data_IF_436766162068
#
_entry.id   IF_436766162068
#
_cell.length_a   1.000
_cell.length_b   1.000
_cell.length_c   1.000
_cell.angle_alpha   90.00
_cell.angle_beta   90.00
_cell.angle_gamma   90.00
#
_symmetry.space_group_name_H-M   'P 1'
#
loop_
_entity.id
_entity.type
_entity.pdbx_description
1 polymer ?
#
# COMPACT_ATOMS: atom_id res chain seq x y z
N UNK A 1 2.34 -21.92 42.31
CA UNK A 1 2.06 -20.76 41.60
C UNK A 1 3.44 -20.23 41.24
N UNK A 2 3.58 -19.67 39.80
CA UNK A 2 4.59 -18.76 39.84
C UNK A 2 3.96 -17.48 39.26
N UNK A 3 4.07 -16.31 40.91
CA UNK A 3 3.01 -15.31 40.11
C UNK A 3 3.81 -14.76 38.71
N UNK A 4 3.03 -13.40 38.03
CA UNK A 4 3.50 -13.07 36.69
C UNK A 4 2.82 -12.00 36.23
N UNK A 5 3.77 -11.29 35.81
CA UNK A 5 3.20 -9.51 35.17
C UNK A 5 3.22 -9.76 33.54
N UNK A 6 2.07 -9.78 33.02
CA UNK A 6 1.85 -9.78 31.63
C UNK A 6 1.73 -8.24 31.39
N UNK A 7 2.97 -7.78 30.14
CA UNK A 7 2.85 -6.08 29.96
C UNK A 7 2.86 -5.74 28.56
N UNK A 8 2.00 -5.12 27.85
CA UNK A 8 2.42 -4.82 26.63
C UNK A 8 3.38 -4.13 26.32
N UNK A 9 4.44 -3.64 25.74
CA UNK A 9 5.32 -2.73 25.15
C UNK A 9 4.54 -2.33 24.05
N UNK A 10 5.00 -1.18 23.26
CA UNK A 10 4.80 -0.19 22.13
C UNK A 10 5.83 -0.07 21.40
N UNK A 11 6.27 0.07 20.58
CA UNK A 11 7.05 0.29 19.70
C UNK A 11 6.39 2.09 19.02
N UNK A 12 7.44 2.97 18.45
CA UNK A 12 6.42 4.34 17.83
C UNK A 12 7.94 4.81 17.10
N UNK A 13 7.65 4.78 15.70
CA UNK A 13 8.77 5.48 14.94
C UNK A 13 8.17 5.96 14.09
N UNK A 14 9.08 7.03 13.51
CA UNK A 14 8.94 7.71 12.47
C UNK A 14 10.03 7.94 11.04
N UNK A 15 9.12 7.92 10.25
CA UNK A 15 10.24 8.08 9.10
C UNK A 15 9.85 9.04 7.64
N UNK A 16 10.24 9.52 6.94
CA UNK A 16 10.28 10.37 6.17
C UNK A 16 10.49 9.01 4.91
N UNK A 17 9.49 9.43 4.17
CA UNK A 17 9.60 8.28 2.76
C UNK A 17 10.18 9.12 1.93
N UNK A 18 11.28 7.57 1.29
CA UNK A 18 12.10 7.56 -0.01
C UNK A 18 11.74 6.99 -1.11
N UNK A 19 10.78 6.33 -1.38
CA UNK A 19 9.95 5.67 -2.43
C UNK A 19 8.95 6.16 -2.46
N UNK A 20 8.84 5.86 -3.87
CA UNK A 20 7.00 5.86 -4.13
C UNK A 20 6.29 4.56 -5.11
N UNK A 21 5.36 4.17 -4.82
CA UNK A 21 4.46 3.49 -5.18
C UNK A 21 3.38 3.93 -6.15
N UNK A 22 3.64 4.30 -7.20
CA UNK A 22 2.06 4.06 -9.05
C UNK A 22 1.50 2.83 -8.86
N UNK A 23 0.18 2.75 -8.48
CA UNK A 23 -0.65 1.07 -8.53
C UNK A 23 -1.47 2.35 -10.03
N UNK A 24 -1.83 1.31 -11.06
CA UNK A 24 -2.35 1.50 -11.83
C UNK A 24 -3.46 0.43 -12.55
N UNK A 25 -4.49 1.32 -12.94
CA UNK A 25 -5.43 -0.22 -13.52
C UNK A 25 -5.91 -0.12 -14.58
N UNK A 26 -5.73 -0.81 -15.33
CA UNK A 26 -6.25 -1.08 -16.66
C UNK A 26 -7.82 -2.28 -16.98
N UNK A 27 -8.86 -0.94 -17.53
CA UNK A 27 -10.09 -2.13 -17.19
C UNK A 27 -10.60 -1.84 -18.82
N UNK A 28 -10.55 -3.14 -19.03
CA UNK A 28 -11.37 -3.55 -20.39
C UNK A 28 -12.59 -4.28 -20.74
N UNK A 29 -13.69 -3.67 -21.30
CA UNK A 29 -14.87 -4.20 -20.95
C UNK A 29 -15.03 -4.93 -22.86
N UNK A 30 -15.13 -6.02 -23.50
CA UNK A 30 -16.03 -6.53 -24.69
C UNK A 30 -16.39 -7.53 -24.82
N UNK A 31 -17.78 -7.84 -25.47
CA UNK A 31 -18.70 -8.93 -25.57
C UNK A 31 -17.78 -10.32 -26.04
N UNK A 32 -16.69 -10.30 -26.72
CA UNK A 32 -16.08 -11.33 -27.85
C UNK A 32 -14.49 -11.21 -26.85
N UNK A 33 -14.48 -12.60 -26.16
CA UNK A 33 -13.19 -13.13 -25.40
C UNK A 33 -11.98 -12.51 -26.38
N UNK A 34 -11.54 -13.00 -27.31
CA UNK A 34 -10.23 -12.83 -27.90
C UNK A 34 -10.00 -11.08 -28.12
N UNK A 35 -11.02 -10.61 -28.70
CA UNK A 35 -10.95 -8.96 -28.69
C UNK A 35 -10.29 -8.12 -27.12
N UNK A 36 -11.42 -8.69 -26.12
CA UNK A 36 -10.91 -8.39 -24.70
C UNK A 36 -9.97 -8.43 -24.69
N UNK A 37 -9.13 -9.37 -24.96
CA UNK A 37 -7.63 -10.31 -24.70
C UNK A 37 -6.27 -9.12 -25.60
N UNK A 38 -6.82 -9.16 -26.21
CA UNK A 38 -5.93 -8.44 -27.56
C UNK A 38 -6.06 -6.89 -26.86
N UNK A 39 -7.40 -6.30 -26.81
CA UNK A 39 -7.30 -4.90 -26.07
C UNK A 39 -6.51 -4.92 -24.71
N UNK A 40 -6.78 -5.57 -23.81
CA UNK A 40 -5.68 -5.30 -22.76
C UNK A 40 -4.48 -5.43 -22.66
N UNK A 41 -3.96 -6.77 -23.35
CA UNK A 41 -2.63 -6.38 -24.26
C UNK A 41 -1.89 -5.17 -24.85
N UNK A 42 -2.97 -5.03 -26.02
CA UNK A 42 -2.82 -3.33 -26.12
C UNK A 42 -2.35 -2.30 -25.37
N UNK A 43 -3.37 -1.77 -24.60
CA UNK A 43 -3.47 -0.95 -23.54
C UNK A 43 -2.28 -1.15 -22.33
N UNK A 44 -1.77 -2.10 -21.77
CA UNK A 44 -0.83 -2.53 -21.76
C UNK A 44 0.64 -2.09 -22.28
N UNK A 45 0.96 -2.33 -23.26
CA UNK A 45 1.86 -2.06 -24.14
C UNK A 45 1.76 -0.16 -24.55
N UNK A 46 0.83 0.46 -24.89
CA UNK A 46 0.69 1.60 -24.86
C UNK A 46 1.37 2.28 -23.95
N UNK A 47 1.23 2.14 -22.40
CA UNK A 47 1.23 2.27 -21.11
C UNK A 47 3.04 2.11 -20.74
N UNK A 48 3.34 0.85 -20.82
CA UNK A 48 4.92 0.67 -21.30
C UNK A 48 5.67 1.62 -22.12
N UNK A 49 5.11 1.94 -23.29
CA UNK A 49 6.07 2.39 -24.08
C UNK A 49 5.77 3.86 -23.65
N UNK A 50 5.11 4.53 -23.45
CA UNK A 50 4.84 6.05 -22.78
C UNK A 50 5.74 6.13 -21.77
N UNK A 51 5.87 5.21 -20.48
CA UNK A 51 6.50 4.86 -19.12
C UNK A 51 7.71 5.02 -19.73
N UNK A 52 8.41 4.18 -20.42
CA UNK A 52 9.78 3.56 -21.39
C UNK A 52 10.54 5.36 -22.04
N UNK A 53 9.37 6.54 -22.60
CA UNK A 53 9.98 7.43 -22.84
C UNK A 53 10.23 8.49 -22.18
N UNK A 54 9.94 8.13 -20.67
CA UNK A 54 10.51 8.77 -19.57
C UNK A 54 11.68 7.78 -18.83
N UNK A 55 12.15 6.64 -19.40
CA UNK A 55 13.20 5.98 -19.09
C UNK A 55 13.37 5.40 -17.84
N UNK A 56 11.69 4.73 -17.86
CA UNK A 56 11.51 3.26 -17.11
C UNK A 56 11.39 1.68 -18.52
N UNK A 57 11.92 1.14 -17.69
CA UNK A 57 12.28 -0.31 -18.61
C UNK A 57 10.73 -1.02 -18.05
N UNK A 58 10.79 -1.98 -19.35
CA UNK A 58 9.34 -2.66 -19.23
C UNK A 58 9.45 -3.62 -18.16
N UNK A 59 10.38 -4.11 -17.54
CA UNK A 59 10.23 -5.09 -16.04
C UNK A 59 10.15 -4.30 -14.97
N UNK A 60 10.56 -2.99 -14.88
CA UNK A 60 10.15 -2.36 -13.68
C UNK A 60 8.56 -2.27 -13.66
N UNK A 61 7.47 -2.52 -14.54
CA UNK A 61 6.62 -2.05 -14.20
C UNK A 61 5.52 -4.15 -13.67
N UNK A 62 5.23 -3.93 -12.88
CA UNK A 62 5.45 -5.53 -12.42
C UNK A 62 3.68 -5.23 -11.94
N UNK A 63 3.68 -7.10 -12.63
CA UNK A 63 1.53 -7.08 -12.85
C UNK A 63 1.55 -7.25 -10.84
N UNK A 64 0.77 -6.67 -10.70
CA UNK A 64 0.49 -7.32 -9.54
C UNK A 64 -1.17 -8.13 -9.15
N UNK A 65 -2.09 -7.82 -10.15
CA UNK A 65 -2.94 -8.63 -10.33
C UNK A 65 -3.76 -8.59 -12.06
N UNK A 66 -4.15 -10.06 -12.30
CA UNK A 66 -4.75 -10.06 -13.57
C UNK A 66 -6.14 -10.79 -13.12
N UNK A 67 -7.07 -10.14 -13.55
CA UNK A 67 -8.62 -10.73 -13.45
C UNK A 67 -9.46 -10.88 -14.72
N UNK A 68 -10.13 -11.75 -14.86
CA UNK A 68 -11.08 -11.68 -15.76
C UNK A 68 -12.63 -12.09 -15.28
N UNK A 69 -13.31 -11.44 -15.88
CA UNK A 69 -14.56 -11.74 -14.88
C UNK A 69 -15.84 -12.04 -16.40
N UNK A 70 -16.84 -12.57 -16.63
CA UNK A 70 -18.00 -12.31 -17.17
C UNK A 70 -18.66 -10.97 -16.26
N UNK A 71 -19.29 -10.04 -16.68
CA UNK A 71 -20.20 -9.07 -16.93
C UNK A 71 -21.68 -8.93 -16.73
N UNK A 72 -22.57 -8.53 -16.48
CA UNK A 72 -24.15 -8.76 -16.89
C UNK A 72 -25.00 -7.27 -16.08
N UNK A 73 -25.49 -6.81 -17.11
CA UNK A 73 -26.47 -5.83 -16.30
C UNK A 73 -27.95 -6.44 -16.30
N UNK A 74 -28.67 -5.62 -14.88
CA UNK A 74 -30.20 -6.06 -14.76
C UNK A 74 -30.46 -4.37 -15.48
N UNK A 75 -31.47 -5.28 -16.47
CA UNK A 75 -32.14 -4.00 -16.64
C UNK A 75 -33.86 -4.70 -16.56
N UNK A 76 -34.56 -3.35 -16.16
CA UNK A 76 -36.41 -3.89 -16.16
C UNK A 76 -36.94 -3.68 -17.03
N UNK A 77 -37.27 -4.75 -17.72
CA UNK A 77 -38.80 -4.17 -18.95
C UNK A 77 -39.73 -3.38 -18.71
N UNK A 78 -41.01 -2.68 -19.55
CA UNK A 78 -42.03 -1.78 -19.24
C UNK A 78 -42.58 -2.55 -18.51
N UNK A 79 -42.47 -3.35 -17.88
CA UNK A 79 -43.78 -4.19 -17.24
C UNK A 79 -43.30 -3.79 -15.87
N UNK A 80 -41.85 -3.54 -15.47
CA UNK A 80 -41.41 -3.71 -13.76
C UNK A 80 -40.86 -5.41 -13.93
N UNK A 81 -40.38 -6.14 -15.12
CA UNK A 81 -39.71 -7.34 -14.51
C UNK A 81 -38.10 -6.91 -14.52
N UNK A 82 -37.14 -7.29 -14.13
CA UNK A 82 -35.93 -7.55 -13.92
C UNK A 82 -35.15 -8.70 -15.21
N UNK A 83 -34.60 -8.27 -15.93
CA UNK A 83 -33.87 -9.16 -17.16
C UNK A 83 -32.01 -9.24 -16.56
N UNK A 84 -31.32 -9.87 -16.71
CA UNK A 84 -29.92 -10.27 -16.27
C UNK A 84 -29.97 -10.17 -17.81
N UNK A 85 -28.69 -9.71 -18.69
CA UNK A 85 -28.11 -9.60 -20.19
C UNK A 85 -26.77 -9.71 -19.65
N UNK A 86 -26.36 -10.35 -20.38
CA UNK A 86 -24.30 -10.13 -20.41
C UNK A 86 -24.34 -9.27 -21.41
N UNK A 87 -23.12 -8.41 -20.69
CA UNK A 87 -22.22 -7.27 -21.05
C UNK A 87 -20.64 -7.56 -21.44
N UNK A 88 -20.46 -8.51 -21.53
CA UNK A 88 -19.26 -9.14 -21.85
C UNK A 88 -17.96 -9.74 -21.03
N UNK A 89 -16.89 -9.98 -21.26
CA UNK A 89 -15.63 -9.96 -20.36
C UNK A 89 -15.21 -9.02 -19.83
N UNK A 90 -15.08 -8.92 -18.80
CA UNK A 90 -14.38 -7.74 -18.24
C UNK A 90 -13.19 -7.72 -17.53
N UNK A 91 -12.09 -7.38 -17.96
CA UNK A 91 -10.45 -7.89 -18.23
C UNK A 91 -9.91 -6.44 -16.92
N UNK A 92 -9.44 -6.57 -15.19
CA UNK A 92 -9.14 -5.65 -14.74
C UNK A 92 -7.15 -6.35 -14.63
N UNK A 93 -6.42 -5.19 -14.61
CA UNK A 93 -5.34 -5.19 -14.73
C UNK A 93 -4.50 -4.40 -13.76
N UNK A 94 -3.93 -4.96 -12.96
CA UNK A 94 -3.50 -4.32 -11.98
C UNK A 94 -1.91 -4.10 -11.95
N UNK A 95 -1.28 -3.02 -12.20
CA UNK A 95 0.28 -2.63 -12.36
C UNK A 95 1.06 -2.13 -11.66
N UNK A 96 1.92 -2.11 -10.85
CA UNK A 96 2.50 -1.88 -9.94
C UNK A 96 3.96 -0.88 -10.53
N UNK A 97 4.41 0.53 -10.69
CA UNK A 97 5.81 0.74 -10.52
C UNK A 97 6.37 1.57 -9.16
N UNK A 98 7.54 1.23 -8.71
CA UNK A 98 7.78 1.63 -7.92
C UNK A 98 9.52 2.03 -7.78
N UNK A 99 9.59 3.43 -7.48
CA UNK A 99 11.32 3.86 -7.69
C UNK A 99 11.28 5.13 -6.55
N UNK A 100 12.86 4.90 -6.19
CA UNK A 100 13.58 6.27 -5.42
C UNK A 100 12.31 7.36 -5.34
N UNK A 101 11.83 7.53 -4.20
CA UNK A 101 11.37 9.57 -4.20
C UNK A 101 12.01 10.39 -4.67
N UNK A 102 11.84 11.03 -5.84
CA UNK A 102 12.30 12.43 -6.37
C UNK A 102 11.35 13.05 -7.01
N UNK A 103 10.56 14.56 -6.95
CA UNK A 103 10.06 15.11 -7.12
C UNK A 103 9.73 15.09 -8.61
N UNK A 104 11.22 15.37 -9.52
CA UNK A 104 11.36 15.71 -10.77
C UNK A 104 10.70 13.96 -11.52
N UNK A 105 11.20 12.96 -11.11
CA UNK A 105 10.85 12.18 -11.46
C UNK A 105 9.55 11.33 -11.18
N UNK A 106 9.32 11.86 -9.87
CA UNK A 106 7.54 11.41 -10.13
C UNK A 106 6.91 12.35 -11.20
N UNK A 107 7.06 13.72 -11.66
CA UNK A 107 6.44 14.46 -12.63
C UNK A 107 6.54 13.83 -13.99
N UNK A 108 7.68 13.45 -14.21
CA UNK A 108 7.75 12.74 -15.59
C UNK A 108 6.93 11.47 -15.44
N UNK A 109 7.08 10.73 -14.36
CA UNK A 109 6.23 9.72 -14.67
C UNK A 109 4.76 9.72 -14.92
N UNK A 110 4.10 10.88 -14.19
CA UNK A 110 2.90 11.04 -13.78
C UNK A 110 2.59 12.00 -15.44
N UNK A 111 3.63 12.95 -15.80
CA UNK A 111 3.04 13.20 -17.11
C UNK A 111 3.10 12.42 -18.17
N UNK A 112 4.11 10.92 -18.12
CA UNK A 112 4.09 9.95 -19.28
C UNK A 112 2.11 9.22 -19.13
N UNK A 113 2.17 8.64 -18.16
CA UNK A 113 0.74 8.43 -17.71
C UNK A 113 -0.39 8.84 -18.10
N UNK A 114 -0.11 10.73 -17.89
CA UNK A 114 -1.59 10.66 -18.28
C UNK A 114 -1.83 11.31 -19.54
N UNK A 115 -0.43 11.17 -20.15
CA UNK A 115 -0.14 11.09 -21.95
C UNK A 115 -0.70 9.69 -22.83
N UNK A 116 -0.37 8.78 -21.42
CA UNK A 116 -0.98 7.38 -22.61
C UNK A 116 -2.27 7.86 -22.51
N UNK A 117 -2.73 6.95 -24.18
CA UNK A 117 -3.75 6.91 -24.63
C UNK A 117 -4.40 5.38 -23.70
N UNK A 118 -3.98 4.49 -23.22
CA UNK A 118 -4.83 3.44 -22.31
C UNK A 118 -5.38 4.33 -21.12
N UNK A 119 -5.06 5.84 -20.60
CA UNK A 119 -5.65 6.01 -19.27
C UNK A 119 -5.95 5.78 -18.31
N UNK A 120 -4.91 4.76 -17.51
CA UNK A 120 -5.38 3.82 -16.45
C UNK A 120 -5.52 4.86 -15.36
N UNK A 121 -6.90 3.84 -14.53
CA UNK A 121 -7.02 4.67 -13.12
C UNK A 121 -5.39 4.83 -11.68
N UNK A 122 -5.23 5.76 -11.50
CA UNK A 122 -3.86 5.62 -10.85
C UNK A 122 -3.52 6.29 -9.61
N UNK A 123 -3.42 5.49 -8.36
CA UNK A 123 -3.48 5.57 -7.16
C UNK A 123 -1.56 5.58 -6.85
N UNK A 124 -1.23 6.86 -5.99
CA UNK A 124 -0.28 7.33 -5.75
C UNK A 124 0.20 6.49 -4.30
N UNK A 125 0.82 5.88 -3.95
CA UNK A 125 1.32 6.37 -2.24
C UNK A 125 3.07 6.10 -1.93
N UNK A 126 3.43 6.68 -0.96
CA UNK A 126 4.71 7.06 0.02
C UNK A 126 5.23 6.07 0.27
N UNK A 127 6.43 5.15 0.19
CA UNK A 127 6.54 4.09 1.51
C UNK A 127 7.87 4.48 1.70
N UNK A 128 8.71 4.15 2.66
CA UNK A 128 10.09 3.81 3.01
C UNK A 128 10.84 2.40 1.63
N UNK A 129 11.89 2.64 1.39
CA UNK A 129 12.37 1.34 0.97
C UNK A 129 12.78 0.14 1.42
N UNK A 130 13.75 0.24 2.43
CA UNK A 130 14.16 -0.46 3.43
C UNK A 130 13.39 -0.38 4.48
N UNK A 131 12.39 -1.14 5.23
CA UNK A 131 12.05 -0.97 6.09
C UNK A 131 12.60 -1.61 7.46
N UNK A 132 13.51 -3.02 7.29
CA UNK A 132 14.48 -3.39 7.81
C UNK A 132 14.69 -2.80 9.20
N UNK A 133 14.92 -1.68 8.79
CA UNK A 133 15.80 -0.85 10.01
C UNK A 133 14.53 -0.08 11.63
N UNK A 134 14.37 0.08 10.54
CA UNK A 134 12.68 1.11 11.07
C UNK A 134 11.98 -0.59 12.07
N UNK A 135 12.03 -1.71 11.58
CA UNK A 135 11.20 -2.64 11.92
C UNK A 135 12.04 -2.67 13.14
N UNK A 136 13.25 -3.34 13.04
CA UNK A 136 14.40 -3.42 14.16
C UNK A 136 14.31 -2.72 15.28
N UNK A 137 14.21 -0.84 15.00
CA UNK A 137 14.18 0.40 16.14
C UNK A 137 13.28 -0.07 16.82
N UNK A 138 11.45 -0.18 16.09
CA UNK A 138 10.11 -0.63 16.84
C UNK A 138 10.12 -1.45 17.75
N UNK A 139 10.87 -2.71 17.37
CA UNK A 139 10.91 -3.89 18.43
C UNK A 139 12.09 -3.62 19.66
N UNK A 140 12.99 -2.61 19.59
CA UNK A 140 13.33 -2.59 20.52
C UNK A 140 13.17 -1.55 21.79
N UNK A 141 12.49 -0.68 21.13
CA UNK A 141 11.34 0.17 21.55
C UNK A 141 10.36 -0.12 22.22
N UNK A 142 9.77 -0.98 22.07
CA UNK A 142 8.69 -1.64 22.27
C UNK A 142 9.15 -2.79 23.55
N UNK A 143 10.27 -3.34 23.38
CA UNK A 143 10.82 -4.05 24.26
C UNK A 143 11.15 -3.41 25.73
N UNK A 144 11.86 -2.22 25.29
CA UNK A 144 12.21 -0.83 26.43
C UNK A 144 11.08 -0.73 26.99
N UNK A 145 9.92 -0.20 26.87
CA UNK A 145 8.60 0.16 27.39
C UNK A 145 7.59 -1.01 27.89
N UNK A 146 8.21 -1.91 27.35
CA UNK A 146 7.53 -3.07 28.19
C UNK A 146 8.18 -3.57 29.45
N UNK A 147 9.49 -3.29 29.79
CA UNK A 147 10.07 -3.43 31.05
C UNK A 147 9.97 -2.47 31.62
N UNK A 148 10.14 -1.12 31.09
CA UNK A 148 10.38 0.12 31.97
C UNK A 148 8.26 0.22 32.63
N UNK A 149 7.08 -0.47 32.07
CA UNK A 149 6.03 -0.43 32.52
C UNK A 149 6.19 -1.86 33.60
N UNK A 150 6.83 -2.70 33.20
CA UNK A 150 7.05 -3.66 34.54
C UNK A 150 7.58 -2.89 35.54
N UNK A 151 8.75 -2.69 35.06
CA UNK A 151 9.17 -2.13 36.53
C UNK A 151 8.24 -1.26 37.40
N UNK A 152 8.07 -0.10 36.84
CA UNK A 152 6.73 0.33 37.61
C UNK A 152 5.72 0.16 37.90
N UNK A 153 5.37 -1.23 37.91
CA UNK A 153 3.92 -1.45 38.63
C UNK A 153 4.43 -2.72 39.37
N UNK A 154 5.68 -3.72 39.16
CA UNK A 154 6.16 -4.16 40.37
C UNK A 154 6.47 -3.38 41.40
N UNK A 155 7.22 -2.33 41.17
CA UNK A 155 7.37 -0.99 41.99
C UNK A 155 6.28 -0.55 42.67
N UNK A 156 5.39 0.05 42.30
CA UNK A 156 4.08 0.24 42.27
C UNK A 156 2.79 -0.63 43.58
N UNK A 157 3.19 -1.62 43.59
CA UNK A 157 3.26 -3.27 44.12
C UNK A 157 3.64 -3.67 44.91
N UNK A 158 4.67 -2.93 45.46
CA UNK A 158 5.79 -3.40 46.36
C UNK A 158 6.22 -4.78 46.00
N UNK A 159 6.69 -5.27 44.87
CA UNK A 159 7.21 -6.18 44.46
C UNK A 159 8.21 -6.45 43.62
N UNK A 160 9.07 -7.35 43.46
CA UNK A 160 10.39 -6.66 42.51
C UNK A 160 10.22 -8.04 40.91
N UNK A 161 10.16 -7.61 39.80
CA UNK A 161 10.56 -8.06 38.80
C UNK A 161 11.40 -9.07 38.56
N UNK A 162 10.92 -10.14 38.11
CA UNK A 162 11.85 -11.65 37.80
C UNK A 162 12.35 -11.79 36.27
N UNK A 163 12.74 -12.74 35.81
CA UNK A 163 12.88 -13.37 34.68
C UNK A 163 11.74 -13.54 33.97
N UNK A 164 12.84 -12.68 32.96
CA UNK A 164 11.62 -13.34 31.77
C UNK A 164 11.24 -14.42 31.05
N UNK A 165 9.59 -14.80 30.85
CA UNK A 165 9.39 -15.89 30.97
C UNK A 165 8.94 -16.44 29.23
N UNK A 166 7.74 -15.57 28.82
CA UNK A 166 7.52 -15.37 27.60
C UNK A 166 7.49 -13.94 26.46
N UNK A 167 7.40 -13.81 25.63
CA UNK A 167 7.77 -13.14 24.54
C UNK A 167 6.46 -13.32 23.32
N UNK A 168 5.14 -12.84 23.34
CA UNK A 168 4.26 -13.56 22.81
C UNK A 168 4.29 -11.97 21.26
N UNK A 169 5.42 -12.52 20.47
CA UNK A 169 4.89 -11.63 18.98
C UNK A 169 4.17 -12.03 18.10
N UNK A 170 3.38 -11.29 17.23
CA UNK A 170 2.52 -11.97 16.41
C UNK A 170 2.58 -10.53 15.30
N UNK A 171 3.78 -10.36 14.60
CA UNK A 171 3.66 -9.42 13.40
C UNK A 171 2.72 -9.84 12.56
N UNK A 172 1.47 -8.38 12.22
CA UNK A 172 1.03 -8.57 11.43
C UNK A 172 1.86 -8.10 9.58
N UNK A 173 1.06 -8.02 8.55
CA UNK A 173 1.86 -7.31 7.51
C UNK A 173 1.55 -6.18 8.04
N UNK A 174 2.28 -4.94 8.49
CA UNK A 174 1.89 -3.80 8.65
C UNK A 174 2.34 -3.19 7.37
N UNK A 175 1.19 -2.49 6.72
CA UNK A 175 1.07 -1.47 5.51
C UNK A 175 2.20 -0.12 5.92
N UNK A 176 3.07 0.02 5.58
CA UNK A 176 3.99 1.15 5.60
C UNK A 176 3.64 2.28 4.38
N UNK A 177 2.63 3.05 4.58
CA UNK A 177 2.34 3.95 3.40
C UNK A 177 2.28 5.05 4.17
N UNK A 178 2.56 6.52 3.75
CA UNK A 178 2.93 7.66 3.93
C UNK A 178 0.72 7.50 3.88
N UNK A 179 0.35 8.61 5.17
CA UNK A 179 -1.47 9.17 5.13
C UNK A 179 -1.35 9.92 3.92
N UNK A 180 -0.82 10.48 3.26
CA UNK A 180 -1.08 11.32 2.21
C UNK A 180 -1.95 10.95 1.16
N UNK A 181 -2.77 11.45 1.11
CA UNK A 181 -3.64 11.02 0.53
C UNK A 181 -3.93 11.87 -1.28
N UNK A 182 -3.43 11.24 -2.26
CA UNK A 182 -3.25 11.25 -3.74
C UNK A 182 -4.23 10.82 -4.40
N UNK A 183 -5.17 11.54 -4.45
CA UNK A 183 -6.26 11.03 -4.94
C UNK A 183 -6.06 12.35 -6.38
N UNK A 184 -5.96 11.94 -7.39
CA UNK A 184 -5.73 12.57 -8.51
C UNK A 184 -6.98 12.40 -9.58
N UNK A 185 -8.65 13.36 -9.42
CA UNK A 185 -9.26 13.25 -10.67
C UNK A 185 -8.31 13.70 -12.17
N UNK A 186 -8.99 13.54 -12.77
CA UNK A 186 -8.71 13.67 -14.63
C UNK A 186 -8.24 15.35 -14.43
N UNK A 187 -8.95 16.24 -13.88
CA UNK A 187 -8.91 17.17 -14.34
C UNK A 187 -7.12 18.22 -13.06
N UNK A 188 -6.90 17.11 -11.93
CA UNK A 188 -5.62 17.29 -11.38
C UNK A 188 -4.34 16.63 -11.97
N UNK A 189 -4.39 15.99 -12.76
CA UNK A 189 -2.96 15.41 -13.75
C UNK A 189 -2.32 16.66 -14.15
N UNK A 190 -3.16 17.66 -15.21
CA UNK A 190 -3.18 18.44 -15.95
C UNK A 190 -2.90 19.48 -15.20
N UNK A 191 -2.53 19.99 -13.77
CA UNK A 191 -2.10 21.19 -13.10
C UNK A 191 -0.95 20.76 -12.52
N UNK A 192 -0.72 19.35 -12.02
CA UNK A 192 0.75 18.91 -11.84
C UNK A 192 1.67 19.36 -12.28
N UNK A 193 1.32 19.23 -13.98
CA UNK A 193 2.55 19.72 -14.75
C UNK A 193 3.35 21.00 -14.61
N UNK A 194 2.02 21.78 -13.80
CA UNK A 194 2.68 23.16 -13.53
C UNK A 194 4.00 23.69 -12.29
N UNK A 195 3.78 22.90 -11.35
CA UNK A 195 4.50 22.97 -10.21
C UNK A 195 4.24 21.85 -9.15
N UNK A 196 5.14 20.90 -8.61
CA UNK A 196 5.52 19.40 -7.85
C UNK A 196 6.43 19.73 -6.71
N UNK A 197 5.82 20.68 -6.03
CA UNK A 197 6.95 21.30 -4.92
C UNK A 197 5.79 20.94 -3.78
N UNK A 198 5.92 19.19 -3.06
CA UNK A 198 5.48 19.13 -1.77
C UNK A 198 6.14 17.76 -1.48
N UNK A 199 6.18 17.78 -0.21
CA UNK A 199 6.74 16.67 0.45
C UNK A 199 5.48 16.20 1.08
N UNK A 200 5.84 14.74 1.12
CA UNK A 200 4.63 13.40 1.95
C UNK A 200 5.02 14.00 3.25
N UNK A 201 3.85 13.64 4.23
CA UNK A 201 4.05 13.22 5.49
C UNK A 201 4.86 12.02 6.04
N UNK A 202 5.10 12.58 6.69
CA UNK A 202 6.42 11.35 7.82
C UNK A 202 5.43 10.28 8.11
N UNK A 203 5.55 8.66 7.71
CA UNK A 203 5.30 7.65 8.04
C UNK A 203 5.75 7.47 9.19
N UNK A 204 4.09 7.02 10.20
CA UNK A 204 4.00 6.77 11.53
C UNK A 204 3.93 5.03 11.73
N UNK A 205 4.73 4.97 12.60
CA UNK A 205 4.50 3.54 12.61
C UNK A 205 4.72 2.89 14.02
N UNK A 206 3.45 2.22 14.13
CA UNK A 206 3.41 1.83 15.61
C UNK A 206 3.16 0.24 15.69
N UNK A 207 4.03 -0.37 16.73
CA UNK A 207 3.65 -1.76 17.18
C UNK A 207 3.77 -2.09 18.62
N UNK A 208 3.17 -3.25 18.59
CA UNK A 208 2.78 -3.83 20.42
C UNK A 208 3.15 -5.28 19.92
N UNK A 209 4.01 -5.62 21.04
CA UNK A 209 5.10 -6.37 21.74
C UNK A 209 4.58 -7.10 23.28
N UNK A 210 3.97 -8.04 23.55
CA UNK A 210 3.80 -8.73 24.95
C UNK A 210 4.72 -9.53 25.43
N UNK A 211 5.04 -9.67 26.76
CA UNK A 211 6.18 -9.48 27.53
C UNK A 211 5.29 -10.20 28.91
N UNK A 212 5.86 -11.39 29.12
CA UNK A 212 5.42 -12.15 30.57
C UNK A 212 6.58 -12.23 31.63
N UNK A 213 6.66 -11.22 32.29
CA UNK A 213 8.17 -11.57 33.52
C UNK A 213 7.45 -12.70 34.76
N UNK A 214 7.98 -12.63 35.36
CA UNK A 214 8.08 -13.48 37.04
C UNK A 214 8.12 -12.33 37.85
N UNK A 215 7.44 -12.76 38.66
CA UNK A 215 7.40 -11.30 39.92
C UNK A 215 7.71 -12.22 41.21
N UNK A 216 8.74 -11.65 41.71
CA UNK A 216 9.19 -12.37 43.47
C UNK A 216 8.50 -11.19 44.84
#
# INVERSE_FOLDING_TARGET
MKRTITVTGQGKASATADYVVLSMSLEVLHKEYELAMEMAGRQLALLQDSLSTVGFEKDELKTTSFRMNTEYESVTDGAGNYQTVFKGYLISHNIKLAFDFDTARLAEALSAIAGSPSEPRLSIAFTVKDQTEIKDNLLRIASDTARRKAQILCEASAVTLGDLQSINYSWGEVNLYSKTDFNLGERSMVMMKAALEFVPEDIEIEDTVTFVWEIK
#
